data_IF_987507826135
#
_entry.id   IF_987507826135
#
_cell.length_a   1.000
_cell.length_b   1.000
_cell.length_c   1.000
_cell.angle_alpha   90.00
_cell.angle_beta   90.00
_cell.angle_gamma   90.00
#
_symmetry.space_group_name_H-M   'P 1'
#
loop_
_entity.id
_entity.type
_entity.pdbx_description
1 polymer ?
#
# COMPACT_ATOMS: atom_id res chain seq x y z
N UNK A 1 9.46 -11.69 19.97
CA UNK A 1 8.52 -10.65 19.37
C UNK A 1 8.66 -10.91 18.05
N UNK A 2 7.70 -11.28 16.87
CA UNK A 2 7.87 -11.67 15.48
C UNK A 2 6.84 -9.94 15.24
N UNK A 3 7.43 -8.97 15.69
CA UNK A 3 7.08 -7.88 14.97
C UNK A 3 7.39 -7.60 13.74
N UNK A 4 6.82 -7.46 12.51
CA UNK A 4 7.05 -7.49 11.39
C UNK A 4 7.58 -5.56 11.01
N UNK A 5 8.79 -5.03 10.84
CA UNK A 5 9.80 -4.18 11.30
C UNK A 5 8.71 -3.24 10.13
N UNK A 6 7.39 -3.38 10.18
CA UNK A 6 6.35 -1.86 9.43
C UNK A 6 6.08 -1.05 9.78
N UNK A 7 6.65 0.08 9.78
CA UNK A 7 6.23 1.60 9.75
C UNK A 7 5.31 2.37 9.07
N UNK A 8 4.40 3.16 9.15
CA UNK A 8 3.72 3.81 8.20
C UNK A 8 4.06 5.51 8.49
N UNK A 9 4.63 6.21 7.22
CA UNK A 9 4.42 7.53 7.37
C UNK A 9 3.29 8.51 7.64
N UNK A 10 2.19 8.14 7.52
CA UNK A 10 1.10 8.68 7.89
C UNK A 10 0.00 7.27 8.40
N UNK A 11 0.48 7.00 9.61
CA UNK A 11 -0.46 5.76 10.73
C UNK A 11 -2.11 6.02 9.98
N UNK A 12 -2.52 7.37 10.42
CA UNK A 12 -4.29 7.76 10.43
C UNK A 12 -4.56 7.47 9.05
N UNK A 13 -3.81 7.43 7.93
CA UNK A 13 -4.60 7.19 7.02
C UNK A 13 -4.55 5.54 6.72
N UNK A 14 -4.38 4.86 7.46
CA UNK A 14 -5.10 3.52 7.90
C UNK A 14 -6.19 3.51 8.52
N UNK A 15 -6.70 4.11 9.39
CA UNK A 15 -8.35 4.32 9.42
C UNK A 15 -9.35 4.81 8.22
N UNK A 16 -8.63 4.64 7.42
CA UNK A 16 -9.46 5.03 5.76
C UNK A 16 -10.07 3.54 5.50
N UNK A 17 -9.41 2.87 5.80
CA UNK A 17 -9.47 1.28 5.59
C UNK A 17 -10.81 0.86 6.52
N UNK A 18 -11.23 1.49 7.47
CA UNK A 18 -12.84 1.35 8.29
C UNK A 18 -13.43 2.41 7.51
N UNK A 19 -13.17 2.86 6.71
CA UNK A 19 -13.94 3.46 5.66
C UNK A 19 -14.64 2.82 4.11
N UNK A 20 -13.37 2.04 3.76
CA UNK A 20 -13.91 0.99 2.92
C UNK A 20 -15.52 0.63 2.91
N UNK A 21 -16.14 0.03 3.95
CA UNK A 21 -17.64 -0.38 4.07
C UNK A 21 -18.76 0.10 3.31
N UNK A 22 -18.42 1.90 4.28
CA UNK A 22 -19.01 3.02 3.81
C UNK A 22 -19.07 3.06 2.08
N UNK A 23 -17.71 3.73 1.85
CA UNK A 23 -17.54 3.74 0.28
C UNK A 23 -18.44 2.72 -0.33
N UNK A 24 -18.44 1.50 -0.05
CA UNK A 24 -19.13 0.52 -0.20
C UNK A 24 -20.30 0.85 -0.55
N UNK A 25 -21.43 0.74 0.55
CA UNK A 25 -22.52 1.21 0.74
C UNK A 25 -22.98 2.81 -0.63
N UNK A 26 -22.10 3.73 -0.04
CA UNK A 26 -22.30 4.80 -1.05
C UNK A 26 -22.32 4.44 -2.72
N UNK A 27 -21.30 3.08 -2.93
CA UNK A 27 -21.04 3.07 -4.39
C UNK A 27 -22.03 2.27 -4.65
N UNK A 28 -22.65 1.12 -3.71
CA UNK A 28 -24.07 0.62 -3.94
C UNK A 28 -25.16 1.43 -4.32
N UNK A 29 -25.72 2.73 -4.18
CA UNK A 29 -26.35 2.91 -4.64
C UNK A 29 -27.17 2.66 -5.82
N UNK A 30 -27.61 1.97 -5.91
CA UNK A 30 -28.25 1.00 -7.19
C UNK A 30 -28.89 1.45 -7.35
N UNK A 31 -29.58 2.42 -8.83
CA UNK A 31 -30.83 2.72 -9.13
C UNK A 31 -31.87 2.66 -8.58
N UNK A 32 -32.99 2.95 -7.85
CA UNK A 32 -34.07 1.95 -7.71
C UNK A 32 -35.03 1.13 -9.09
N UNK A 33 -34.97 0.05 -8.61
CA UNK A 33 -35.87 -0.69 -9.58
C UNK A 33 -36.53 0.07 -11.04
N UNK A 34 -36.33 0.05 -11.72
CA UNK A 34 -37.33 0.17 -13.13
C UNK A 34 -38.86 -0.21 -12.70
N UNK A 35 -39.93 0.85 -12.56
CA UNK A 35 -41.51 0.72 -12.23
C UNK A 35 -41.84 0.20 -13.81
N UNK A 36 -42.21 -1.48 -13.55
CA UNK A 36 -42.95 -1.96 -14.79
C UNK A 36 -44.36 -0.85 -15.00
N UNK A 37 -44.15 -0.35 -15.68
CA UNK A 37 -45.48 0.68 -16.50
C UNK A 37 -46.28 -0.78 -17.29
N UNK A 38 -47.44 -0.97 -17.14
CA UNK A 38 -48.17 -1.71 -18.02
C UNK A 38 -48.48 -0.60 -19.28
N UNK A 39 -48.32 -1.30 -20.04
CA UNK A 39 -48.12 -0.56 -22.15
C UNK A 39 -49.00 -1.37 -22.44
N UNK A 40 -50.22 -1.44 -22.45
CA UNK A 40 -50.76 -2.27 -23.53
C UNK A 40 -50.52 -3.03 -25.20
N UNK A 41 -50.29 -1.46 -25.24
CA UNK A 41 -50.20 -1.45 -27.28
C UNK A 41 -48.37 -2.63 -27.69
N UNK A 42 -47.73 -2.87 -26.85
CA UNK A 42 -46.72 -3.74 -26.98
C UNK A 42 -47.36 -5.21 -26.96
N UNK A 43 -48.45 -5.49 -26.52
CA UNK A 43 -49.04 -6.72 -26.30
C UNK A 43 -48.95 -7.58 -27.97
N UNK A 44 -49.60 -6.52 -28.57
CA UNK A 44 -49.08 -7.18 -30.39
C UNK A 44 -48.39 -7.11 -31.08
N UNK A 45 -46.85 -6.82 -30.36
CA UNK A 45 -45.68 -6.95 -30.71
C UNK A 45 -44.83 -7.90 -29.79
N UNK A 46 -45.92 -9.51 -29.35
CA UNK A 46 -45.09 -9.71 -28.01
C UNK A 46 -43.82 -10.66 -28.57
N UNK A 47 -44.32 -11.01 -30.31
CA UNK A 47 -43.77 -12.27 -31.24
C UNK A 47 -42.56 -11.65 -31.12
N UNK A 48 -42.23 -10.68 -31.56
CA UNK A 48 -41.08 -9.84 -31.82
C UNK A 48 -39.74 -9.43 -30.81
N UNK A 49 -39.95 -10.03 -29.61
CA UNK A 49 -39.42 -9.38 -28.21
C UNK A 49 -38.70 -10.70 -28.28
N UNK A 50 -36.65 -9.87 -28.84
CA UNK A 50 -35.89 -10.35 -28.04
C UNK A 50 -35.53 -10.98 -26.43
N UNK A 51 -35.13 -11.87 -26.15
CA UNK A 51 -35.25 -12.69 -24.96
C UNK A 51 -34.27 -11.31 -24.19
N UNK A 52 -34.76 -10.69 -23.72
CA UNK A 52 -33.92 -9.34 -22.50
C UNK A 52 -32.96 -10.40 -21.52
N UNK A 53 -31.71 -10.58 -22.05
CA UNK A 53 -30.56 -10.96 -21.16
C UNK A 53 -30.23 -9.10 -20.96
N UNK A 54 -30.72 -8.91 -19.85
CA UNK A 54 -30.06 -7.90 -18.72
C UNK A 54 -29.08 -8.25 -17.69
N UNK A 55 -28.13 -8.22 -17.26
CA UNK A 55 -27.29 -8.57 -16.46
C UNK A 55 -26.91 -7.17 -15.57
N UNK A 56 -28.51 -7.50 -14.82
CA UNK A 56 -28.85 -6.69 -14.06
C UNK A 56 -28.17 -7.05 -12.25
N UNK A 57 -26.95 -7.69 -12.40
CA UNK A 57 -26.23 -8.22 -10.97
C UNK A 57 -24.53 -7.69 -11.29
N UNK A 58 -24.28 -6.71 -10.80
CA UNK A 58 -22.85 -6.26 -10.98
C UNK A 58 -22.32 -7.76 -10.05
N UNK A 59 -21.41 -8.41 -10.89
CA UNK A 59 -20.61 -9.60 -9.75
C UNK A 59 -19.96 -9.39 -8.81
N UNK A 60 -20.04 -10.59 -7.54
CA UNK A 60 -19.38 -9.59 -6.51
C UNK A 60 -17.82 -9.78 -6.50
N UNK A 61 -17.38 -10.44 -7.49
CA UNK A 61 -16.14 -10.41 -7.35
C UNK A 61 -15.77 -9.14 -8.14
N UNK A 62 -16.38 -8.64 -8.97
CA UNK A 62 -15.58 -7.02 -9.29
C UNK A 62 -15.67 -5.99 -8.17
N UNK A 63 -16.82 -6.23 -7.23
CA UNK A 63 -17.03 -5.85 -5.99
C UNK A 63 -15.70 -5.87 -4.64
N UNK A 64 -15.40 -6.87 -5.13
CA UNK A 64 -13.87 -7.42 -4.21
C UNK A 64 -12.78 -6.98 -4.93
N UNK A 65 -12.80 -6.79 -6.34
CA UNK A 65 -11.80 -6.32 -6.76
C UNK A 65 -11.55 -4.83 -6.74
N UNK A 66 -12.68 -4.06 -6.34
CA UNK A 66 -12.98 -2.23 -6.32
C UNK A 66 -12.00 -2.03 -4.94
N UNK A 67 -12.92 -3.13 -4.18
CA UNK A 67 -12.22 -2.70 -2.45
C UNK A 67 -10.96 -3.02 -2.46
N UNK A 68 -10.38 -3.93 -3.13
CA UNK A 68 -8.49 -4.14 -3.30
C UNK A 68 -7.96 -3.43 -4.15
N UNK A 69 -8.57 -2.98 -4.94
CA UNK A 69 -7.91 -1.72 -5.61
C UNK A 69 -7.81 -0.27 -4.68
N UNK A 70 -8.95 -0.28 -3.64
CA UNK A 70 -9.33 0.83 -2.79
C UNK A 70 -8.32 0.78 -1.57
N UNK A 71 -8.13 -0.20 -1.33
CA UNK A 71 -7.16 -0.84 -0.26
C UNK A 71 -5.61 -0.85 -0.18
N UNK A 72 -5.49 -1.06 -1.58
CA UNK A 72 -4.15 -0.60 -1.97
C UNK A 72 -3.73 0.66 -2.63
N UNK A 73 -4.48 1.50 -2.77
CA UNK A 73 -4.60 2.73 -2.74
C UNK A 73 -4.25 3.48 -1.54
N UNK A 74 -4.94 2.97 -0.69
CA UNK A 74 -4.72 3.47 0.82
C UNK A 74 -3.54 2.97 1.33
N UNK A 75 -3.51 2.02 0.98
CA UNK A 75 -1.98 1.43 1.39
C UNK A 75 -0.96 2.02 0.93
N UNK A 76 -0.82 2.88 -0.70
CA UNK A 76 0.00 3.44 -0.31
C UNK A 76 0.08 5.11 -0.27
N UNK A 77 -0.72 5.41 -0.03
CA UNK A 77 -0.73 6.42 0.55
C UNK A 77 -0.77 7.12 2.08
N UNK A 78 -0.37 5.60 2.63
CA UNK A 78 -0.41 5.58 3.98
C UNK A 78 1.31 4.88 4.17
N UNK A 79 2.02 5.11 3.01
CA UNK A 79 3.64 4.98 3.05
C UNK A 79 4.08 3.63 3.84
N UNK A 80 3.86 3.00 3.49
CA UNK A 80 4.34 1.14 4.23
C UNK A 80 5.92 1.48 4.08
N UNK A 81 6.78 1.60 4.87
CA UNK A 81 8.19 1.73 4.96
C UNK A 81 8.65 0.39 5.72
N UNK A 82 9.28 -0.58 4.85
CA UNK A 82 9.71 -1.51 5.67
C UNK A 82 10.90 -1.22 5.87
N UNK A 83 11.48 -1.65 7.35
CA UNK A 83 12.73 -1.47 8.03
C UNK A 83 13.06 -0.24 8.26
N UNK A 84 12.46 0.95 8.72
CA UNK A 84 12.48 2.49 8.81
C UNK A 84 14.00 2.84 9.68
N UNK A 85 14.41 1.49 10.32
CA UNK A 85 15.49 1.79 11.09
C UNK A 85 16.14 0.29 11.14
N UNK A 86 17.20 0.17 9.68
CA UNK A 86 18.02 -1.04 9.94
C UNK A 86 18.70 -0.97 11.14
N UNK A 87 18.63 -2.14 11.79
CA UNK A 87 19.30 -2.86 13.02
C UNK A 87 19.41 -1.64 14.21
N UNK A 88 18.55 -1.37 14.51
CA UNK A 88 18.57 -0.09 15.61
C UNK A 88 17.65 0.67 15.46
N UNK A 89 16.13 0.21 15.95
CA UNK A 89 15.20 0.80 16.58
C UNK A 89 15.10 1.02 18.13
N UNK A 90 16.12 0.98 18.89
CA UNK A 90 16.09 0.85 20.03
C UNK A 90 15.89 2.18 20.36
N UNK A 91 14.87 2.84 20.99
CA UNK A 91 14.64 4.42 21.54
C UNK A 91 15.96 4.73 22.33
N UNK A 92 17.04 4.91 22.11
CA UNK A 92 18.48 5.09 22.60
C UNK A 92 19.29 5.78 21.59
N UNK A 93 19.95 7.09 22.07
CA UNK A 93 21.11 7.47 21.73
C UNK A 93 22.58 6.73 20.86
N UNK A 94 22.08 5.39 20.72
CA UNK A 94 23.28 4.30 20.67
C UNK A 94 24.20 4.67 19.78
N UNK A 95 25.34 4.18 19.92
CA UNK A 95 26.32 4.53 18.77
C UNK A 95 26.02 3.76 17.73
N UNK A 96 26.59 4.37 16.30
CA UNK A 96 26.56 3.52 15.36
C UNK A 96 27.59 3.09 14.91
N UNK A 97 27.73 1.77 14.75
CA UNK A 97 29.15 0.87 14.29
C UNK A 97 29.25 0.77 13.09
N UNK A 98 29.57 1.68 11.56
CA UNK A 98 29.42 0.88 10.27
C UNK A 98 30.65 0.13 9.83
N UNK A 99 30.66 -0.81 9.54
CA UNK A 99 31.60 -2.14 9.18
C UNK A 99 31.22 -2.43 7.31
N UNK A 100 31.78 -1.62 6.64
CA UNK A 100 32.16 -1.60 5.15
C UNK A 100 33.52 -2.15 4.71
N UNK A 101 32.97 -3.60 3.65
CA UNK A 101 33.60 -4.01 3.00
C UNK A 101 34.31 -3.18 1.93
N UNK A 102 35.83 -3.21 1.96
CA UNK A 102 36.43 -2.27 1.30
C UNK A 102 37.48 -2.79 -0.03
N UNK A 103 36.97 -4.07 0.06
CA UNK A 103 37.53 -5.05 -0.87
C UNK A 103 37.69 -5.37 -2.51
N UNK A 104 38.04 -5.76 -3.26
CA UNK A 104 37.99 -5.68 -4.63
C UNK A 104 36.38 -6.21 -5.19
N UNK A 105 36.05 -7.80 -4.25
CA UNK A 105 34.79 -7.87 -4.15
C UNK A 105 33.74 -6.91 -4.22
N UNK A 106 33.52 -5.96 -3.34
CA UNK A 106 32.45 -4.89 -3.54
C UNK A 106 32.79 -3.72 -3.98
N UNK A 107 33.84 -3.67 -5.53
CA UNK A 107 33.76 -2.79 -6.23
C UNK A 107 32.70 -2.47 -7.12
N UNK A 108 31.43 -3.35 -7.47
CA UNK A 108 30.71 -3.50 -8.32
C UNK A 108 29.78 -2.64 -7.92
N UNK A 109 29.33 -2.89 -6.46
CA UNK A 109 28.17 -2.07 -5.62
C UNK A 109 28.71 -0.71 -4.98
N UNK A 110 30.13 -0.38 -5.04
CA UNK A 110 30.78 0.22 -3.86
C UNK A 110 29.97 1.66 -4.02
N UNK A 111 29.54 2.02 -4.91
CA UNK A 111 28.78 3.30 -5.03
C UNK A 111 27.42 3.52 -4.71
N UNK A 112 26.96 2.38 -4.03
CA UNK A 112 25.41 2.30 -3.98
C UNK A 112 25.86 2.04 -2.37
N UNK A 113 26.42 1.37 -1.73
CA UNK A 113 27.29 1.28 -0.25
C UNK A 113 27.92 2.27 -0.12
N UNK A 114 27.91 3.75 -0.67
CA UNK A 114 28.57 4.31 -0.11
C UNK A 114 27.81 5.37 0.09
N UNK A 115 26.46 5.76 -0.91
CA UNK A 115 25.33 6.48 -0.67
C UNK A 115 24.81 6.20 0.64
N UNK A 116 24.98 4.31 1.07
CA UNK A 116 23.69 3.96 2.31
C UNK A 116 24.66 4.26 3.05
N UNK A 117 25.92 4.00 3.56
CA UNK A 117 26.72 4.82 4.41
C UNK A 117 26.55 6.07 4.78
N UNK A 118 26.29 6.85 3.42
CA UNK A 118 26.32 8.51 3.92
C UNK A 118 24.94 8.57 4.49
N UNK A 119 24.02 8.52 3.82
CA UNK A 119 22.71 8.21 4.41
C UNK A 119 22.50 8.14 5.70
N UNK A 120 23.07 6.97 6.02
CA UNK A 120 22.66 6.48 7.95
C UNK A 120 24.26 7.40 8.50
N UNK A 121 25.26 8.08 8.11
CA UNK A 121 25.70 8.40 9.20
C UNK A 121 25.36 9.89 9.30
N UNK A 122 24.72 10.79 8.02
CA UNK A 122 23.67 11.89 8.38
C UNK A 122 22.54 11.94 9.35
N UNK A 123 22.20 10.34 9.18
CA UNK A 123 20.95 10.46 10.10
C UNK A 123 21.47 10.55 11.46
N UNK A 124 22.37 9.47 12.03
CA UNK A 124 23.12 9.64 13.42
C UNK A 124 23.92 11.25 13.76
N UNK A 125 23.98 11.97 12.62
CA UNK A 125 24.41 13.38 13.13
C UNK A 125 23.43 13.74 13.53
N UNK A 126 22.51 13.84 12.84
CA UNK A 126 20.89 14.30 13.28
C UNK A 126 20.90 14.14 14.41
N UNK A 127 20.84 12.68 15.32
CA UNK A 127 20.06 12.77 16.32
C UNK A 127 21.44 12.69 17.86
N UNK A 128 22.90 13.16 17.05
CA UNK A 128 23.93 13.32 17.85
C UNK A 128 24.29 11.75 18.30
N UNK A 129 24.24 10.83 17.11
CA UNK A 129 24.78 9.59 17.94
C UNK A 129 26.59 9.87 17.10
N UNK A 130 27.60 9.33 18.14
CA UNK A 130 28.69 9.32 17.70
C UNK A 130 29.06 8.02 16.62
N UNK A 131 29.46 8.18 15.76
CA UNK A 131 29.84 7.01 14.65
C UNK A 131 31.04 6.10 14.36
N UNK A 132 31.24 5.37 14.49
CA UNK A 132 32.59 4.34 14.49
C UNK A 132 32.35 3.50 13.25
N UNK A 133 33.68 3.97 12.21
CA UNK A 133 33.72 3.06 10.86
C UNK A 133 34.87 2.39 10.87
N UNK A 134 34.83 1.21 10.58
CA UNK A 134 35.69 -0.21 10.34
C UNK A 134 35.44 -0.43 8.79
N UNK A 135 37.02 -0.55 8.20
CA UNK A 135 37.07 -1.33 6.98
C UNK A 135 37.58 -2.61 7.60
N UNK A 136 36.32 -4.00 6.90
CA UNK A 136 36.78 -5.24 6.93
C UNK A 136 37.21 -5.32 5.87
N UNK A 137 38.06 -5.12 4.92
CA UNK A 137 38.95 -5.39 3.61
C UNK A 137 40.21 -5.81 4.69
N UNK A 138 41.17 -7.30 4.63
CA UNK A 138 42.11 -7.77 5.00
C UNK A 138 43.09 -7.15 3.75
#
# INVERSE_FOLDING_TARGET
MFGVPLTFAAPLALAALVALPALWILLRVTPPRPQRIHFPPLALMADLLPKRETPARTPPWLLILRMLAAACLILAVAGPVWNPGGIGAASGRNPLLLILDNGVVAAHDWRDRLRAATDEIEAAARDGRPVALVASAE
#
